data_IF_865318972850
#
_entry.id   IF_865318972850
#
_cell.length_a   1.000
_cell.length_b   1.000
_cell.length_c   1.000
_cell.angle_alpha   90.00
_cell.angle_beta   90.00
_cell.angle_gamma   90.00
#
_symmetry.space_group_name_H-M   'P 1'
#
loop_
_entity.id
_entity.type
_entity.pdbx_description
1 polymer ?
#
# COMPACT_ATOMS: atom_id res chain seq x y z
N UNK A 1 23.52 -16.48 -15.24
CA UNK A 1 23.87 -15.26 -15.22
C UNK A 1 22.19 -15.31 -13.94
N UNK A 2 22.57 -15.00 -12.86
CA UNK A 2 21.69 -14.21 -11.59
C UNK A 2 20.31 -13.53 -11.77
N UNK A 3 19.26 -13.73 -12.18
CA UNK A 3 18.56 -12.89 -12.53
C UNK A 3 17.90 -12.61 -11.15
N UNK A 4 18.28 -11.25 -10.68
CA UNK A 4 17.75 -10.27 -9.81
C UNK A 4 16.47 -10.07 -9.84
N UNK A 5 15.93 -10.49 -8.44
CA UNK A 5 14.25 -10.39 -8.16
C UNK A 5 14.14 -8.75 -8.41
N UNK A 6 12.88 -8.31 -9.16
CA UNK A 6 12.69 -6.96 -9.18
C UNK A 6 11.24 -7.23 -8.60
N UNK A 7 11.19 -6.54 -7.21
CA UNK A 7 10.22 -6.42 -6.92
C UNK A 7 9.51 -4.60 -6.83
N UNK A 8 8.10 -4.48 -7.33
CA UNK A 8 7.14 -3.50 -7.26
C UNK A 8 6.56 -3.17 -5.79
N UNK A 9 6.85 -2.26 -4.55
CA UNK A 9 6.45 -1.71 -3.75
C UNK A 9 5.41 -0.69 -3.77
N UNK A 10 4.25 -0.99 -3.57
CA UNK A 10 2.72 0.16 -3.77
C UNK A 10 2.60 0.63 -2.17
N UNK A 11 3.14 1.57 -1.74
CA UNK A 11 2.49 2.07 -0.36
C UNK A 11 1.36 3.06 -0.51
N UNK A 12 0.34 2.68 0.42
CA UNK A 12 -0.64 3.96 0.70
C UNK A 12 0.18 5.83 0.81
N UNK A 13 -0.66 6.55 0.15
CA UNK A 13 0.44 7.84 -0.24
C UNK A 13 -0.18 8.53 0.94
N UNK A 14 0.23 8.10 2.31
CA UNK A 14 0.56 9.04 3.13
C UNK A 14 1.55 8.78 4.45
N UNK A 15 2.15 10.08 5.09
CA UNK A 15 3.43 9.61 5.60
C UNK A 15 3.81 8.42 6.45
N UNK A 16 2.97 8.19 6.95
CA UNK A 16 2.71 7.01 8.16
C UNK A 16 2.92 5.77 7.56
N UNK A 17 2.57 5.81 5.93
CA UNK A 17 2.52 4.41 5.40
C UNK A 17 3.65 4.30 4.43
N UNK A 18 4.53 5.60 3.64
CA UNK A 18 5.42 5.56 2.43
C UNK A 18 7.17 5.38 3.73
N UNK A 19 7.03 6.26 4.99
CA UNK A 19 8.57 5.42 5.45
C UNK A 19 8.79 4.10 5.69
N UNK A 20 8.29 3.24 6.24
CA UNK A 20 7.79 2.14 6.58
C UNK A 20 8.04 0.93 5.57
N UNK A 21 7.63 1.28 4.86
CA UNK A 21 7.80 0.58 3.06
C UNK A 21 9.05 1.05 2.64
N UNK A 22 9.79 2.37 2.73
CA UNK A 22 10.63 2.97 2.14
C UNK A 22 11.75 2.14 2.71
N UNK A 23 11.82 1.89 4.62
CA UNK A 23 12.81 1.34 5.22
C UNK A 23 12.64 -0.39 4.56
N UNK A 24 11.56 -0.81 4.75
CA UNK A 24 11.64 -2.17 4.11
C UNK A 24 12.27 -2.14 3.02
N UNK A 25 12.06 -1.46 1.88
CA UNK A 25 12.61 -1.16 0.46
C UNK A 25 14.25 -1.15 0.02
N UNK A 26 14.78 -0.72 1.16
CA UNK A 26 16.10 -0.17 1.62
C UNK A 26 16.64 -1.77 2.14
N UNK A 27 15.98 -2.53 3.27
CA UNK A 27 16.19 -4.09 3.45
C UNK A 27 16.76 -5.17 2.34
N UNK A 28 15.43 -5.00 1.30
CA UNK A 28 15.10 -5.73 0.46
C UNK A 28 16.37 -5.06 -0.85
N UNK A 29 16.94 -4.28 -1.00
CA UNK A 29 17.97 -3.52 -1.80
C UNK A 29 18.72 -4.54 -1.27
N UNK A 30 19.32 -4.28 0.32
CA UNK A 30 20.40 -4.70 0.80
C UNK A 30 20.29 -6.44 1.01
N UNK A 31 19.81 -6.89 0.82
CA UNK A 31 19.53 -8.15 0.43
C UNK A 31 19.22 -8.66 -1.07
N UNK A 32 19.76 -7.67 -1.79
CA UNK A 32 19.99 -8.38 -3.36
C UNK A 32 18.82 -8.06 -4.36
N UNK A 33 17.86 -7.93 -3.61
CA UNK A 33 16.49 -7.23 -4.88
C UNK A 33 16.72 -5.94 -5.76
N UNK A 34 15.83 -5.49 -6.45
CA UNK A 34 15.82 -4.45 -7.35
C UNK A 34 14.60 -4.03 -6.72
N UNK A 35 14.27 -2.68 -6.63
CA UNK A 35 13.02 -2.08 -6.32
C UNK A 35 12.61 -1.08 -7.12
N UNK A 36 11.24 -1.40 -7.33
CA UNK A 36 10.60 0.29 -8.02
C UNK A 36 9.74 0.16 -6.48
N UNK A 37 9.86 1.86 -6.42
CA UNK A 37 8.91 2.00 -5.36
C UNK A 37 7.86 2.93 -5.90
N UNK A 38 6.73 3.07 -6.22
CA UNK A 38 5.37 3.50 -6.49
C UNK A 38 5.30 4.68 -5.34
N UNK A 39 4.94 6.26 -5.98
CA UNK A 39 4.24 7.19 -5.23
C UNK A 39 3.33 7.88 -5.93
N UNK A 40 2.52 9.08 -5.15
CA UNK A 40 1.57 9.48 -5.96
C UNK A 40 2.89 10.10 -7.14
N UNK A 41 1.68 10.98 -7.58
CA UNK A 41 2.57 11.95 -8.71
C UNK A 41 2.45 13.44 -7.61
N UNK A 42 1.82 13.68 -6.82
CA UNK A 42 1.75 15.00 -5.62
C UNK A 42 3.29 14.62 -4.57
N UNK A 43 3.48 12.99 -4.17
CA UNK A 43 4.34 13.25 -3.24
C UNK A 43 5.63 12.94 -3.89
N UNK A 44 5.69 12.62 -5.18
CA UNK A 44 6.94 12.30 -5.85
C UNK A 44 7.89 13.24 -5.99
N UNK A 45 7.42 14.49 -6.25
CA UNK A 45 8.81 15.81 -6.23
C UNK A 45 9.45 15.69 -4.71
N UNK A 46 8.37 16.32 -3.63
CA UNK A 46 8.49 15.99 -2.26
C UNK A 46 9.53 15.03 -2.01
N UNK A 47 9.23 13.70 -2.34
CA UNK A 47 10.21 12.11 -1.92
C UNK A 47 11.29 12.80 -2.70
N UNK A 48 11.65 12.54 -3.76
CA UNK A 48 12.70 13.00 -4.64
C UNK A 48 13.42 13.84 -4.13
N UNK A 49 12.93 15.11 -3.56
CA UNK A 49 13.75 16.45 -3.32
C UNK A 49 14.83 15.73 -1.88
N UNK A 50 13.98 15.01 -1.29
CA UNK A 50 14.30 14.44 0.06
C UNK A 50 15.25 13.19 -0.44
N UNK A 51 14.86 12.72 -1.23
CA UNK A 51 15.94 11.68 -1.44
C UNK A 51 16.89 11.76 -2.16
N UNK A 52 16.58 12.62 -2.98
CA UNK A 52 17.52 12.94 -4.25
C UNK A 52 18.90 13.79 -3.26
N UNK A 53 18.72 14.14 -2.39
CA UNK A 53 19.91 14.42 -0.99
C UNK A 53 20.54 13.13 -0.31
N UNK A 54 20.00 11.96 -0.07
CA UNK A 54 20.10 11.17 0.63
C UNK A 54 21.33 10.27 -0.54
N UNK A 55 20.74 10.04 -1.63
CA UNK A 55 21.26 9.67 -3.02
C UNK A 55 22.73 9.93 -3.32
N UNK A 56 22.74 11.36 -3.32
CA UNK A 56 23.95 11.88 -4.06
C UNK A 56 25.23 11.05 -2.96
N UNK A 57 24.59 10.50 -2.29
CA UNK A 57 25.45 9.61 -1.01
C UNK A 57 25.77 8.18 -1.27
N UNK A 58 24.91 7.52 -2.15
CA UNK A 58 24.77 6.65 -2.52
C UNK A 58 24.47 6.33 -4.24
N UNK A 59 25.65 5.52 -5.12
CA UNK A 59 25.13 5.33 -6.61
C UNK A 59 24.58 3.99 -6.74
N UNK A 60 23.22 4.09 -6.00
CA UNK A 60 22.59 2.62 -6.21
C UNK A 60 21.49 2.59 -6.77
N UNK A 61 21.74 2.08 -8.31
CA UNK A 61 20.76 1.67 -9.34
C UNK A 61 19.56 0.77 -9.04
N UNK A 62 19.77 -0.04 -7.69
CA UNK A 62 18.89 -0.81 -7.11
C UNK A 62 17.58 -0.29 -6.73
N UNK A 63 17.24 0.76 -6.49
CA UNK A 63 16.16 1.39 -6.14
C UNK A 63 15.50 2.23 -7.63
N UNK A 64 14.71 2.03 -7.58
CA UNK A 64 13.93 3.31 -8.79
C UNK A 64 12.68 3.51 -7.92
N UNK A 65 12.46 4.96 -7.94
CA UNK A 65 11.24 5.76 -7.42
C UNK A 65 10.49 5.78 -8.78
N UNK A 66 9.32 5.85 -8.45
CA UNK A 66 8.46 6.09 -9.71
C UNK A 66 7.26 6.75 -9.13
N UNK A 67 6.52 7.69 -10.23
CA UNK A 67 5.11 8.13 -9.59
C UNK A 67 3.71 7.65 -10.88
N UNK A 68 2.32 7.53 -9.97
CA UNK A 68 1.28 7.52 -10.71
C UNK A 68 0.00 8.20 -10.21
N UNK A 69 -0.67 8.53 -11.27
CA UNK A 69 -1.85 9.60 -10.23
C UNK A 69 -2.66 8.89 -9.65
N UNK A 70 -3.05 9.48 -8.25
CA UNK A 70 -3.66 9.37 -7.10
C UNK A 70 -5.32 9.36 -7.56
N UNK A 71 -5.53 10.15 -8.53
CA UNK A 71 -6.74 10.52 -8.98
C UNK A 71 -7.52 12.13 -8.57
N UNK A 72 -6.94 12.72 -7.83
CA UNK A 72 -6.82 13.74 -7.42
C UNK A 72 -6.45 15.05 -7.96
N UNK A 73 -7.27 16.28 -8.12
CA UNK A 73 -6.69 17.37 -9.03
C UNK A 73 -5.41 17.82 -8.10
N UNK A 74 -5.03 18.93 -8.28
CA UNK A 74 -3.51 19.31 -7.76
C UNK A 74 -4.00 20.11 -6.48
N UNK A 75 -5.19 21.42 -6.66
CA UNK A 75 -5.84 21.48 -5.07
C UNK A 75 -6.64 20.74 -4.25
N UNK A 76 -6.38 19.41 -5.24
CA UNK A 76 -7.80 18.81 -3.95
C UNK A 76 -6.82 18.45 -2.49
N UNK A 77 -7.79 18.75 -1.18
CA UNK A 77 -7.28 18.18 0.51
C UNK A 77 -6.94 17.07 0.12
N UNK A 78 -5.32 16.66 -0.29
CA UNK A 78 -5.47 14.87 0.59
C UNK A 78 -5.53 14.28 1.76
N UNK A 79 -6.07 15.46 2.72
CA UNK A 79 -6.76 14.82 4.05
C UNK A 79 -7.68 14.57 4.22
N UNK A 80 -8.80 14.95 3.11
CA UNK A 80 -10.18 14.49 2.55
C UNK A 80 -9.98 12.60 2.63
N UNK A 81 -9.81 11.90 3.52
CA UNK A 81 -9.93 10.58 3.28
C UNK A 81 -10.95 9.71 3.03
N UNK A 82 -12.12 10.18 2.44
CA UNK A 82 -12.93 9.73 1.73
C UNK A 82 -12.77 9.65 -0.16
N UNK A 83 -12.25 11.56 -0.43
CA UNK A 83 -11.85 11.37 -2.02
C UNK A 83 -10.26 10.98 -1.93
N UNK A 84 -9.88 10.84 -1.01
CA UNK A 84 -8.23 10.09 -1.31
C UNK A 84 -8.66 8.47 -1.62
N UNK A 85 -9.60 7.96 -0.88
CA UNK A 85 -9.75 6.74 -0.74
C UNK A 85 -10.62 6.19 -2.32
N UNK A 86 -11.44 7.68 -2.73
CA UNK A 86 -12.15 7.33 -3.87
C UNK A 86 -11.16 7.17 -5.07
N UNK A 87 -10.23 8.66 -5.20
CA UNK A 87 -8.98 8.47 -5.96
C UNK A 87 -8.52 7.79 -5.93
N UNK A 88 -7.37 7.12 -5.25
CA UNK A 88 -6.67 5.88 -5.07
C UNK A 88 -7.44 4.96 -5.83
N UNK A 89 -9.27 4.33 -5.36
CA UNK A 89 -9.58 3.25 -5.93
C UNK A 89 -9.69 3.05 -7.33
N UNK A 90 -10.31 4.58 -7.41
CA UNK A 90 -11.16 4.48 -8.75
C UNK A 90 -9.85 4.79 -10.21
N UNK A 91 -8.88 5.59 -9.66
CA UNK A 91 -7.58 6.02 -10.90
C UNK A 91 -6.54 4.74 -10.85
N UNK A 92 -5.77 4.67 -9.35
CA UNK A 92 -4.53 4.20 -9.47
C UNK A 92 -4.47 2.28 -10.38
N UNK A 93 -5.19 1.63 -9.82
CA UNK A 93 -5.22 0.32 -10.24
C UNK A 93 -5.26 0.26 -11.92
N UNK A 94 -5.39 1.26 -13.05
CA UNK A 94 -5.39 1.42 -14.34
C UNK A 94 -4.22 2.25 -14.29
N UNK A 95 -3.64 3.12 -13.49
CA UNK A 95 -2.09 3.46 -13.79
C UNK A 95 -1.17 2.98 -13.25
N UNK A 96 -0.87 1.44 -12.75
CA UNK A 96 -0.45 0.39 -12.06
C UNK A 96 -0.27 -0.45 -13.14
N UNK A 97 -1.33 -0.51 -13.55
CA UNK A 97 -1.70 -1.64 -14.85
C UNK A 97 -0.30 -1.44 -15.75
N UNK A 98 -1.23 0.07 -16.30
CA UNK A 98 -0.12 0.84 -17.36
C UNK A 98 1.16 0.76 -17.09
N UNK A 99 2.02 1.00 -15.51
CA UNK A 99 3.23 0.67 -15.25
C UNK A 99 4.15 -0.39 -15.96
N UNK A 100 3.03 -1.25 -15.07
CA UNK A 100 3.74 -2.56 -15.58
C UNK A 100 3.58 -3.18 -17.12
N UNK A 101 3.24 -2.71 -17.40
CA UNK A 101 3.35 -2.78 -18.94
C UNK A 101 4.36 -2.47 -19.39
N UNK A 102 4.41 -0.95 -19.48
CA UNK A 102 5.75 -0.38 -19.62
C UNK A 102 6.56 -0.80 -19.48
N UNK A 103 6.98 -1.47 -18.08
CA UNK A 103 8.20 -1.84 -17.39
C UNK A 103 8.82 -3.31 -18.28
N UNK A 104 7.85 -3.80 -18.46
CA UNK A 104 7.80 -5.01 -19.21
C UNK A 104 8.18 -4.83 -20.50
N UNK A 105 7.90 -3.74 -21.22
CA UNK A 105 8.31 -3.46 -22.73
C UNK A 105 9.47 -2.90 -22.75
N UNK A 106 9.86 -2.61 -22.02
CA UNK A 106 10.90 -1.13 -22.17
C UNK A 106 12.29 -2.01 -21.69
N UNK A 107 12.01 -3.35 -20.72
CA UNK A 107 13.33 -4.23 -20.47
C UNK A 107 12.82 -5.30 -20.31
N UNK A 108 14.46 -6.32 -20.38
CA UNK A 108 13.59 -7.32 -20.18
C UNK A 108 13.74 -7.75 -18.40
N UNK A 109 13.78 -6.84 -17.59
CA UNK A 109 13.53 -6.90 -15.66
C UNK A 109 12.01 -6.79 -15.73
N UNK A 110 11.48 -8.18 -15.61
CA UNK A 110 10.35 -8.42 -15.28
C UNK A 110 10.24 -7.98 -14.00
N UNK A 111 9.02 -7.24 -13.75
CA UNK A 111 8.80 -7.40 -12.06
C UNK A 111 7.88 -9.10 -11.37
N UNK A 112 8.96 -9.64 -10.87
CA UNK A 112 8.75 -10.97 -10.06
C UNK A 112 7.65 -10.94 -8.52
N UNK A 113 7.50 -9.42 -8.11
CA UNK A 113 7.04 -9.71 -7.00
C UNK A 113 6.14 -8.20 -6.80
N UNK A 114 4.86 -8.44 -5.65
CA UNK A 114 4.50 -6.94 -5.22
C UNK A 114 4.35 -7.28 -3.87
N UNK A 115 4.73 -6.23 -3.64
CA UNK A 115 4.83 -5.57 -2.15
C UNK A 115 3.99 -4.58 -1.82
N UNK A 116 2.27 -4.69 -1.08
CA UNK A 116 1.56 -3.57 -1.41
C UNK A 116 1.01 -3.28 0.53
N UNK A 117 0.83 -2.42 0.90
CA UNK A 117 -0.01 -1.53 1.75
C UNK A 117 -0.95 -2.69 1.68
N UNK A 118 -1.64 -2.67 3.32
CA UNK A 118 -2.85 -3.22 3.39
C UNK A 118 -4.19 -2.32 2.57
N UNK A 119 -4.13 -0.90 2.84
CA UNK A 119 -5.15 0.02 2.16
C UNK A 119 -4.76 -0.41 0.47
N UNK A 120 -3.55 -0.93 0.24
CA UNK A 120 -3.56 -1.06 -1.41
C UNK A 120 -3.48 -2.82 -2.06
N UNK A 121 -4.38 -3.31 -1.38
CA UNK A 121 -4.07 -4.80 -1.44
C UNK A 121 -4.70 -4.90 -2.76
N UNK A 122 -5.62 -3.95 -3.67
CA UNK A 122 -6.04 -4.17 -4.66
C UNK A 122 -4.62 -4.58 -6.03
N UNK A 123 -3.63 -3.77 -5.40
CA UNK A 123 -2.49 -3.85 -6.66
C UNK A 123 -1.76 -5.11 -6.48
N UNK A 124 -2.41 -6.48 -5.98
CA UNK A 124 -2.00 -7.83 -5.90
C UNK A 124 -3.06 -8.14 -6.89
N UNK A 125 -4.61 -7.66 -7.48
CA UNK A 125 -5.18 -8.23 -8.40
C UNK A 125 -4.90 -7.33 -9.93
N UNK A 126 -4.05 -6.33 -9.88
CA UNK A 126 -3.30 -6.23 -10.88
C UNK A 126 -2.58 -6.72 -11.15
N UNK A 127 -1.54 -7.06 -10.13
CA UNK A 127 -0.67 -7.78 -10.83
C UNK A 127 -0.83 -9.27 -10.88
N UNK A 128 -1.75 -9.88 -10.62
CA UNK A 128 -2.29 -11.29 -10.84
C UNK A 128 -2.53 -11.02 -12.50
N UNK A 129 -2.92 -10.40 -12.95
CA UNK A 129 -3.23 -10.01 -14.60
C UNK A 129 -1.81 -10.48 -15.68
N UNK A 130 -0.40 -9.84 -14.72
CA UNK A 130 0.64 -9.99 -15.02
C UNK A 130 0.92 -11.43 -14.80
N UNK A 131 0.62 -12.22 -13.80
CA UNK A 131 1.34 -13.68 -13.36
C UNK A 131 2.24 -13.32 -12.45
N UNK A 132 2.04 -12.08 -11.71
CA UNK A 132 3.04 -11.50 -11.12
C UNK A 132 2.61 -11.83 -9.51
N UNK A 133 2.99 -12.87 -8.56
CA UNK A 133 2.74 -12.83 -6.99
C UNK A 133 2.93 -11.96 -6.09
N UNK A 134 2.45 -11.25 -4.67
CA UNK A 134 2.19 -10.38 -4.07
C UNK A 134 2.37 -11.01 -2.53
N UNK A 135 2.69 -9.43 -1.76
CA UNK A 135 2.61 -9.76 -0.14
C UNK A 135 1.89 -8.05 0.49
N UNK A 136 0.98 -8.20 1.08
CA UNK A 136 0.48 -7.55 1.78
C UNK A 136 1.00 -7.20 3.23
N UNK A 137 1.62 -6.09 3.52
CA UNK A 137 1.99 -5.68 4.23
C UNK A 137 1.22 -4.27 5.51
N UNK A 138 1.38 -4.48 6.79
CA UNK A 138 0.32 -3.45 7.55
C UNK A 138 1.22 -2.44 8.44
N UNK A 139 1.47 -1.65 8.17
CA UNK A 139 1.97 -0.53 8.54
C UNK A 139 1.71 -0.22 10.29
N UNK A 140 0.18 -0.23 9.93
CA UNK A 140 -0.74 0.13 11.53
C UNK A 140 -0.33 -0.79 12.87
N UNK A 141 -0.84 -0.43 13.50
CA UNK A 141 -0.51 -0.92 14.65
C UNK A 141 -1.27 -2.41 14.98
N UNK A 142 -0.60 -3.65 15.66
CA UNK A 142 -1.30 -4.91 16.10
C UNK A 142 -2.88 -4.46 16.30
N UNK A 143 -3.00 -3.71 16.86
CA UNK A 143 -4.85 -3.58 17.44
C UNK A 143 -5.64 -2.98 16.45
N UNK A 144 -4.68 -2.06 15.85
CA UNK A 144 -5.82 -1.80 14.20
C UNK A 144 -5.87 -2.38 13.52
N UNK A 145 -5.04 -3.72 13.13
CA UNK A 145 -5.21 -5.11 12.57
C UNK A 145 -6.13 -5.92 13.16
N UNK A 146 -6.10 -6.07 14.25
CA UNK A 146 -6.83 -6.98 14.89
C UNK A 146 -8.29 -7.01 14.98
N UNK A 147 -8.54 -5.43 14.99
CA UNK A 147 -9.37 -4.74 14.99
C UNK A 147 -10.33 -4.62 13.57
N UNK A 148 -9.68 -4.31 12.33
CA UNK A 148 -9.80 -4.90 10.90
C UNK A 148 -10.53 -6.10 10.77
N UNK A 149 -9.22 -6.72 11.24
CA UNK A 149 -9.58 -8.59 10.78
C UNK A 149 -10.90 -9.01 11.47
N UNK A 150 -11.35 -8.60 12.81
CA UNK A 150 -12.27 -9.14 13.77
C UNK A 150 -13.75 -8.29 12.98
N UNK A 151 -13.55 -7.59 11.63
CA UNK A 151 -14.90 -6.46 11.36
C UNK A 151 -16.30 -7.39 11.17
N UNK A 152 -15.96 -8.34 10.57
CA UNK A 152 -16.77 -9.30 10.07
C UNK A 152 -17.54 -9.92 11.66
N UNK A 153 -16.67 -10.29 12.38
CA UNK A 153 -17.13 -10.75 13.72
C UNK A 153 -17.59 -9.22 14.58
N UNK A 154 -17.19 -8.62 14.66
CA UNK A 154 -18.16 -7.38 15.31
C UNK A 154 -19.26 -6.86 14.18
N UNK A 155 -19.84 -7.00 13.17
CA UNK A 155 -20.95 -6.95 12.85
C UNK A 155 -21.75 -7.60 12.77
N UNK A 156 -21.38 -9.46 12.99
CA UNK A 156 -22.08 -10.45 13.19
C UNK A 156 -22.43 -10.14 14.33
N UNK A 157 -21.67 -9.63 15.53
CA UNK A 157 -21.88 -9.84 16.84
C UNK A 157 -23.12 -8.62 17.21
N UNK A 158 -23.40 -7.77 16.40
CA UNK A 158 -24.05 -6.36 16.70
C UNK A 158 -23.50 -5.22 17.04
N UNK A 159 -22.36 -5.09 17.37
CA UNK A 159 -21.50 -4.18 17.84
C UNK A 159 -21.57 -2.72 17.06
N UNK A 160 -21.36 -3.33 15.73
CA UNK A 160 -21.00 -2.43 14.93
C UNK A 160 -22.16 -2.89 13.67
N UNK A 161 -22.67 -1.88 12.89
CA UNK A 161 -23.95 -1.73 11.98
C UNK A 161 -22.84 -2.44 10.69
N UNK A 162 -23.79 -2.76 9.54
CA UNK A 162 -23.16 -2.97 8.11
C UNK A 162 -22.27 -1.59 7.83
N UNK A 163 -22.83 0.01 8.32
CA UNK A 163 -22.28 0.92 7.78
C UNK A 163 -21.00 1.27 8.72
N UNK A 164 -20.66 0.57 9.53
CA UNK A 164 -19.59 1.39 10.66
C UNK A 164 -20.07 1.79 11.58
N UNK A 165 -21.35 1.99 11.65
CA UNK A 165 -22.07 2.91 13.27
C UNK A 165 -21.91 2.16 14.17
N UNK A 166 -21.45 2.13 15.33
CA UNK A 166 -22.03 1.65 16.94
C UNK A 166 -23.25 1.69 16.90
N UNK A 167 -24.04 0.27 16.95
CA UNK A 167 -25.28 0.23 17.24
C UNK A 167 -25.34 0.50 18.84
N UNK A 168 -26.56 1.74 19.15
CA UNK A 168 -26.74 2.26 20.60
C UNK A 168 -27.31 1.28 21.24
N UNK A 169 -27.75 0.28 21.12
CA UNK A 169 -28.22 -0.81 22.11
C UNK A 169 -27.28 -1.26 23.31
N UNK A 170 -28.06 -1.28 24.40
CA UNK A 170 -27.54 -0.77 25.80
C UNK A 170 -26.96 -2.11 25.81
N UNK A 171 -25.65 -2.10 26.50
CA UNK A 171 -24.47 -3.34 26.93
C UNK A 171 -24.83 -4.47 27.69
N UNK A 172 -26.21 -4.24 28.74
CA UNK A 172 -27.10 -5.08 29.31
C UNK A 172 -27.33 -6.39 29.20
N UNK A 173 -26.80 -6.52 28.12
CA UNK A 173 -27.40 -8.23 27.55
C UNK A 173 -26.25 -9.14 27.05
N UNK A 174 -25.31 -8.66 27.26
CA UNK A 174 -23.92 -9.71 26.93
C UNK A 174 -22.99 -10.31 28.09
N UNK A 175 -23.58 -10.31 29.02
CA UNK A 175 -22.55 -10.47 30.38
C UNK A 175 -23.41 -11.33 31.34
N UNK A 176 -23.83 -12.81 30.87
CA UNK A 176 -23.92 -13.94 31.57
C UNK A 176 -22.79 -14.67 31.53
N UNK A 177 -22.28 -14.42 32.62
CA UNK A 177 -20.84 -14.89 33.05
C UNK A 177 -21.72 -16.69 34.02
N UNK A 178 -21.53 -17.33 33.27
CA UNK A 178 -21.63 -18.91 33.71
C UNK A 178 -20.90 -19.28 34.88
N UNK A 179 -20.25 -19.15 35.95
CA UNK A 179 -20.29 -19.74 36.85
C UNK A 179 -20.34 -21.51 37.17
N UNK A 180 -19.39 -22.16 36.97
CA UNK A 180 -19.48 -23.86 37.07
C UNK A 180 -18.45 -23.86 38.32
#
# INVERSE_FOLDING_TARGET
MSNIPVVLVVPLPAQGHVNPLMILSQKLVENGCRVIFVNSEFDHKRVVSSFGEQQQHSTNQAMKLVSIPDGLGADDDRNDLNKLCDGLQNSMPKALEKLIEDIHLKSDNRINFIVADLCMAWALDVGSKFGIKGAIVSTSSAAIFALLWSFSSLIHGGIIDSDGKYDNRPLNNYVSITEH
#
